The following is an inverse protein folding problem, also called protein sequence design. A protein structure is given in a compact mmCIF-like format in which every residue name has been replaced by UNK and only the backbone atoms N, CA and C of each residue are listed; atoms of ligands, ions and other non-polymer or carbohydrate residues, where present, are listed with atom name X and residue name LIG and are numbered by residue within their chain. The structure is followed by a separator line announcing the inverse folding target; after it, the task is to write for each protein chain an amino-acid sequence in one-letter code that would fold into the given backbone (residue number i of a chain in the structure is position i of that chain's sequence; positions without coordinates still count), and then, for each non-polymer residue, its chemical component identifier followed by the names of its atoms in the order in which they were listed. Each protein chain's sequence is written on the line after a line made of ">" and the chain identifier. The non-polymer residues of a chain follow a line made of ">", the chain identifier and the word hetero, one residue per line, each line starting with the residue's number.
data_IF_897097631546
#
_entry.id   IF_897097631546
#
_cell.length_a   1.000
_cell.length_b   1.000
_cell.length_c   1.000
_cell.angle_alpha   90.00
_cell.angle_beta   90.00
_cell.angle_gamma   90.00
#
_symmetry.space_group_name_H-M   'P 1'
#
loop_
_entity.id
_entity.type
_entity.pdbx_description
1 polymer ?
#
# COMPACT_ATOMS: atom_id res chain seq x y z
N UNK A 1 4.56 46.54 -35.70
CA UNK A 1 4.33 45.49 -36.55
C UNK A 1 4.83 44.15 -34.75
N UNK A 2 5.52 45.01 -33.94
CA UNK A 2 6.24 44.09 -33.59
C UNK A 2 6.32 44.09 -32.03
N UNK A 3 5.05 44.69 -31.43
CA UNK A 3 5.16 45.42 -29.57
C UNK A 3 3.72 43.73 -29.23
N UNK A 4 3.31 43.41 -30.69
CA UNK A 4 1.95 42.55 -29.97
C UNK A 4 2.43 41.08 -30.27
N UNK A 5 3.35 40.43 -30.67
CA UNK A 5 4.24 39.91 -31.32
C UNK A 5 5.07 39.01 -29.98
N UNK A 6 5.21 40.02 -29.07
CA UNK A 6 5.89 40.43 -27.78
C UNK A 6 5.19 40.18 -26.60
N UNK A 7 4.37 40.44 -26.47
CA UNK A 7 3.16 40.59 -25.47
C UNK A 7 2.76 39.08 -25.86
N UNK A 8 2.15 38.60 -26.94
CA UNK A 8 1.86 37.09 -26.96
C UNK A 8 3.09 36.28 -27.02
N UNK A 9 4.22 36.59 -27.17
CA UNK A 9 4.99 35.32 -26.65
C UNK A 9 5.36 35.43 -24.90
N UNK A 10 5.11 36.34 -24.38
CA UNK A 10 5.38 36.49 -23.41
C UNK A 10 4.14 36.11 -21.93
N UNK A 11 2.99 36.23 -22.86
CA UNK A 11 1.63 35.68 -22.20
C UNK A 11 1.96 34.00 -22.20
N UNK A 12 2.30 33.43 -23.74
CA UNK A 12 2.61 31.66 -23.70
C UNK A 12 3.78 31.62 -23.23
N UNK A 13 4.34 31.79 -22.46
CA UNK A 13 5.54 31.52 -21.56
C UNK A 13 5.11 31.35 -20.26
N UNK A 14 4.05 32.59 -19.73
CA UNK A 14 3.70 32.38 -18.05
C UNK A 14 2.50 30.99 -18.16
N UNK A 15 2.11 30.50 -19.31
CA UNK A 15 1.27 29.70 -19.00
C UNK A 15 2.43 27.86 -18.69
N UNK A 16 3.22 28.27 -18.70
CA UNK A 16 4.14 26.93 -19.26
C UNK A 16 5.26 26.75 -17.75
N UNK A 17 4.73 27.71 -17.12
CA UNK A 17 5.27 27.23 -15.62
C UNK A 17 4.06 27.53 -14.54
N UNK A 18 3.35 26.98 -14.86
CA UNK A 18 2.30 26.96 -13.65
C UNK A 18 2.07 25.27 -13.58
N UNK A 19 2.33 24.32 -14.55
CA UNK A 19 1.95 22.96 -14.87
C UNK A 19 2.96 21.87 -13.72
N UNK A 20 3.96 22.45 -13.40
CA UNK A 20 5.21 22.12 -12.77
C UNK A 20 4.93 21.56 -10.67
N UNK A 21 4.24 21.10 -10.46
CA UNK A 21 4.33 20.12 -9.53
C UNK A 21 3.56 18.76 -9.07
N UNK A 22 4.63 17.63 -9.04
CA UNK A 22 4.30 16.28 -8.69
C UNK A 22 4.81 16.18 -7.77
N UNK A 23 4.08 16.21 -6.33
CA UNK A 23 4.53 15.76 -5.34
C UNK A 23 3.89 14.50 -5.28
N UNK A 24 4.14 13.46 -5.73
CA UNK A 24 4.54 12.33 -5.67
C UNK A 24 4.92 11.32 -4.44
N UNK A 25 4.85 11.62 -3.00
CA UNK A 25 5.00 11.07 -1.80
C UNK A 25 4.04 9.31 -1.80
N UNK A 26 4.45 8.68 -3.23
CA UNK A 26 3.94 7.25 -3.49
C UNK A 26 5.43 6.35 -2.75
N UNK A 27 5.07 6.46 -1.87
CA UNK A 27 5.25 4.95 -0.59
C UNK A 27 4.48 4.25 -0.52
N UNK A 28 3.93 3.11 -1.40
CA UNK A 28 2.36 2.91 -0.96
C UNK A 28 2.82 1.53 0.10
N UNK A 29 3.05 2.92 1.26
CA UNK A 29 2.28 1.79 2.64
C UNK A 29 1.37 1.28 2.63
N UNK A 30 0.75 0.18 2.15
CA UNK A 30 -0.52 -0.71 2.47
C UNK A 30 -0.56 -0.13 4.14
N UNK A 31 -1.48 0.69 4.06
CA UNK A 31 -1.25 0.97 5.66
C UNK A 31 -2.67 0.22 6.32
N UNK A 32 -3.05 -0.21 5.54
CA UNK A 32 -4.18 -1.53 6.00
C UNK A 32 -3.87 -2.62 5.38
N UNK A 33 -2.65 -3.15 5.88
CA UNK A 33 -2.08 -4.13 6.19
C UNK A 33 -1.12 -4.04 7.55
N UNK A 34 -1.23 -5.11 8.60
CA UNK A 34 -1.23 -5.67 9.87
C UNK A 34 0.03 -6.90 9.67
N UNK A 35 0.84 -7.57 10.57
CA UNK A 35 1.70 -8.93 10.99
C UNK A 35 1.09 -9.60 12.03
N UNK A 36 0.78 -10.81 11.86
CA UNK A 36 0.46 -11.68 12.90
C UNK A 36 1.32 -12.67 12.75
N UNK A 37 1.67 -13.15 14.41
CA UNK A 37 2.40 -14.30 14.81
C UNK A 37 1.36 -14.83 15.24
N UNK A 38 1.69 -16.38 15.16
CA UNK A 38 0.98 -17.22 16.16
C UNK A 38 1.51 -18.18 16.51
N UNK A 39 1.83 -18.46 18.01
CA UNK A 39 2.35 -20.25 18.55
C UNK A 39 1.31 -21.02 19.37
N UNK A 40 1.66 -21.67 19.37
CA UNK A 40 1.45 -22.73 20.06
C UNK A 40 2.18 -23.83 20.49
N UNK A 41 1.64 -24.72 21.55
CA UNK A 41 2.15 -26.14 22.12
C UNK A 41 1.13 -27.26 21.92
N UNK A 42 1.72 -27.78 21.69
CA UNK A 42 2.88 -28.59 20.30
C UNK A 42 3.05 -27.45 19.53
N UNK A 43 3.73 -27.47 19.21
CA UNK A 43 4.94 -26.60 18.12
C UNK A 43 3.83 -26.84 16.69
N UNK A 44 4.24 -26.68 15.42
CA UNK A 44 3.90 -26.65 13.85
C UNK A 44 2.53 -26.96 13.74
N UNK A 45 1.38 -26.62 14.41
CA UNK A 45 -0.07 -26.71 14.18
C UNK A 45 0.25 -26.22 12.52
N UNK A 46 -1.20 -26.35 12.03
CA UNK A 46 -1.47 -25.58 10.61
C UNK A 46 -2.54 -24.52 10.88
N UNK A 47 -2.33 -23.40 10.30
CA UNK A 47 -3.19 -22.19 10.49
C UNK A 47 -4.13 -22.02 9.40
N UNK A 48 -5.96 -21.70 9.91
CA UNK A 48 -6.56 -22.12 9.14
C UNK A 48 -6.97 -19.91 9.57
N UNK A 49 -7.38 -19.06 8.47
CA UNK A 49 -8.00 -17.97 8.50
C UNK A 49 -9.15 -18.04 7.57
N UNK A 50 -10.48 -17.64 8.32
CA UNK A 50 -12.08 -17.77 7.72
C UNK A 50 -12.03 -18.80 7.38
N UNK A 51 -11.69 -20.12 7.99
CA UNK A 51 -12.06 -21.79 7.61
C UNK A 51 -10.86 -21.73 6.25
N UNK A 52 -10.09 -20.79 5.68
CA UNK A 52 -9.61 -21.18 4.46
C UNK A 52 -7.87 -21.22 5.32
N UNK A 53 -7.09 -22.40 4.75
CA UNK A 53 -5.77 -22.51 5.14
C UNK A 53 -5.12 -21.94 4.51
N UNK A 54 -4.31 -20.80 5.46
CA UNK A 54 -2.92 -20.31 5.22
C UNK A 54 -1.88 -20.47 4.40
N UNK A 55 -1.65 -21.99 4.78
CA UNK A 55 -0.59 -22.46 4.05
C UNK A 55 0.87 -22.08 5.05
N UNK A 56 0.85 -21.75 5.97
CA UNK A 56 1.65 -21.55 7.02
C UNK A 56 0.95 -22.52 8.86
N UNK A 57 2.03 -22.69 9.29
CA UNK A 57 2.23 -22.98 10.76
C UNK A 57 2.17 -22.37 11.88
N UNK A 58 1.68 -22.68 12.68
CA UNK A 58 2.44 -21.82 14.12
C UNK A 58 3.94 -21.31 14.78
N UNK A 59 4.36 -20.46 14.63
CA UNK A 59 5.66 -20.14 14.39
C UNK A 59 6.02 -19.38 13.41
N UNK A 60 5.12 -19.09 12.26
CA UNK A 60 5.45 -18.05 11.01
C UNK A 60 5.06 -17.03 11.28
N UNK A 61 5.05 -16.04 10.56
CA UNK A 61 4.32 -14.68 10.04
C UNK A 61 3.30 -14.38 9.14
N UNK A 62 1.63 -14.27 9.18
CA UNK A 62 1.25 -13.86 8.11
C UNK A 62 1.12 -12.36 8.23
N UNK A 63 1.56 -11.72 6.79
CA UNK A 63 1.02 -10.52 6.47
C UNK A 63 -0.82 -10.60 5.97
N UNK A 64 -1.69 -9.83 6.69
CA UNK A 64 -2.81 -9.48 6.00
C UNK A 64 -3.70 -8.42 6.37
N UNK A 65 -4.93 -7.98 5.82
CA UNK A 65 -5.15 -6.91 5.99
C UNK A 65 -6.27 -6.63 6.80
N UNK A 66 -6.30 -5.15 7.48
CA UNK A 66 -7.03 -4.81 8.66
C UNK A 66 -8.24 -5.36 8.52
N UNK A 67 -8.68 -6.02 9.93
CA UNK A 67 -10.13 -6.71 9.70
C UNK A 67 -10.24 -7.55 10.95
N UNK A 68 -11.51 -8.54 11.37
CA UNK A 68 -11.47 -9.21 12.05
C UNK A 68 -11.30 -10.52 11.21
N UNK A 69 -10.55 -11.66 11.88
CA UNK A 69 -10.95 -13.10 11.28
C UNK A 69 -10.67 -14.10 12.43
N UNK A 70 -11.41 -15.12 11.91
CA UNK A 70 -11.81 -16.16 12.96
C UNK A 70 -10.08 -17.14 12.58
N UNK A 71 -9.36 -17.20 13.41
CA UNK A 71 -8.58 -18.06 13.27
C UNK A 71 -8.70 -19.38 14.40
N UNK A 72 -8.26 -20.40 13.19
CA UNK A 72 -8.43 -21.91 13.44
C UNK A 72 -7.00 -22.58 13.70
N UNK A 73 -6.69 -23.40 14.50
CA UNK A 73 -5.37 -24.26 14.43
C UNK A 73 -5.58 -25.82 14.68
N UNK A 74 -4.57 -26.42 13.89
CA UNK A 74 -5.02 -28.01 13.60
C UNK A 74 -3.56 -28.30 13.74
N UNK A 75 -3.36 -29.44 14.53
CA UNK A 75 -2.21 -30.62 14.92
C UNK A 75 -2.41 -31.79 14.07
#
# INVERSE_FOLDING_TARGET
>A
MTRKLLFTLFTLSTILFLTGCDNKTDNPINADEGKLFISSTPTLADVFINGTSSGKKTGDTLTLPTGTYSVTLKK
#
